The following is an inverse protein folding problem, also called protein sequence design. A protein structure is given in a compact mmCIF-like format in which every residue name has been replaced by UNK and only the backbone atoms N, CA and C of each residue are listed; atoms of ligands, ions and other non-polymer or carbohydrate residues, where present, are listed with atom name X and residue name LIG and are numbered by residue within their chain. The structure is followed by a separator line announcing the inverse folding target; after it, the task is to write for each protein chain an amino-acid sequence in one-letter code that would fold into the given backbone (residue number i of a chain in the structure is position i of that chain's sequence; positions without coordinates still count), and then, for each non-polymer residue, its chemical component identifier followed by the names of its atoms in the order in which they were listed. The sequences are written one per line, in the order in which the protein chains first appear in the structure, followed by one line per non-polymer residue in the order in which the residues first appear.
data_IF_231148341245
#
_entry.id   IF_231148341245
#
_cell.length_a   1.000
_cell.length_b   1.000
_cell.length_c   1.000
_cell.angle_alpha   90.00
_cell.angle_beta   90.00
_cell.angle_gamma   90.00
#
_symmetry.space_group_name_H-M   'P 1'
#
loop_
_entity.id
_entity.type
_entity.pdbx_description
1 polymer ?
#
# COMPACT_ATOMS: atom_id res chain seq x y z
N UNK A 1 14.74 -3.92 -28.20
CA UNK A 1 15.41 -4.24 -27.13
C UNK A 1 15.49 -2.62 -26.38
N UNK A 2 16.40 -1.80 -26.86
CA UNK A 2 17.20 -0.86 -26.56
C UNK A 2 16.42 0.39 -26.25
N UNK A 3 15.14 0.23 -26.94
CA UNK A 3 14.26 1.86 -26.90
C UNK A 3 13.57 2.37 -25.70
N UNK A 4 13.07 1.01 -24.70
CA UNK A 4 12.53 0.59 -23.05
C UNK A 4 13.94 1.10 -22.10
N UNK A 5 15.11 0.67 -22.58
CA UNK A 5 15.89 1.46 -21.85
C UNK A 5 16.38 3.22 -22.01
N UNK A 6 15.87 2.86 -23.29
CA UNK A 6 16.46 4.99 -23.53
C UNK A 6 15.27 5.27 -22.72
N UNK A 7 13.92 5.14 -22.67
CA UNK A 7 13.07 5.56 -22.39
C UNK A 7 12.84 6.09 -20.53
N UNK A 8 13.30 4.45 -20.00
CA UNK A 8 13.81 4.70 -18.68
C UNK A 8 15.00 5.64 -17.78
N UNK A 9 15.53 5.68 -19.22
CA UNK A 9 17.08 6.34 -18.72
C UNK A 9 16.11 8.00 -19.18
N UNK A 10 15.14 8.15 -19.61
CA UNK A 10 14.80 9.65 -19.77
C UNK A 10 13.84 10.10 -18.60
N UNK A 11 13.07 9.17 -17.88
CA UNK A 11 12.48 9.47 -16.79
C UNK A 11 13.49 10.17 -15.98
N UNK A 12 14.39 9.48 -15.50
CA UNK A 12 15.93 10.29 -14.59
C UNK A 12 16.55 11.51 -15.38
N UNK A 13 16.34 11.54 -16.34
CA UNK A 13 17.58 12.79 -17.24
C UNK A 13 16.29 14.17 -16.86
N UNK A 14 14.74 14.24 -17.17
CA UNK A 14 13.71 15.03 -17.03
C UNK A 14 13.58 15.66 -15.80
N UNK A 15 13.94 16.54 -15.03
CA UNK A 15 13.56 16.91 -14.05
C UNK A 15 11.92 16.92 -13.23
N UNK A 16 11.39 17.52 -14.28
CA UNK A 16 9.62 17.28 -14.29
C UNK A 16 9.14 16.08 -14.15
N UNK A 17 9.41 15.18 -14.65
CA UNK A 17 9.23 13.44 -14.43
C UNK A 17 9.57 13.31 -13.58
N UNK A 18 11.23 13.69 -12.89
CA UNK A 18 11.12 13.10 -11.74
C UNK A 18 10.63 13.28 -10.87
N UNK A 19 10.46 14.90 -10.79
CA UNK A 19 9.72 15.66 -9.43
C UNK A 19 8.08 14.76 -9.52
N UNK A 20 6.97 14.44 -10.86
CA UNK A 20 6.06 13.52 -10.23
C UNK A 20 6.50 12.40 -9.84
N UNK A 21 7.36 11.03 -9.94
CA UNK A 21 7.43 10.79 -9.40
C UNK A 21 7.94 10.26 -8.42
N UNK A 22 8.68 11.13 -7.55
CA UNK A 22 9.50 11.37 -6.43
C UNK A 22 7.79 11.85 -5.61
N UNK A 23 6.52 12.59 -5.83
CA UNK A 23 5.90 12.80 -5.60
C UNK A 23 4.54 11.67 -5.31
N UNK A 24 4.56 10.68 -6.20
CA UNK A 24 3.89 9.55 -6.36
C UNK A 24 4.33 8.92 -5.45
N UNK A 25 5.40 8.16 -5.22
CA UNK A 25 6.33 7.31 -4.39
C UNK A 25 5.91 8.09 -2.58
N UNK A 26 6.00 8.91 -2.70
CA UNK A 26 6.27 10.15 -1.01
C UNK A 26 5.16 9.90 -0.60
N UNK A 27 3.74 10.09 -1.66
CA UNK A 27 2.36 9.83 -0.99
C UNK A 27 2.10 8.42 -0.94
N UNK A 28 2.83 7.29 -1.59
CA UNK A 28 2.68 5.81 -1.15
C UNK A 28 3.23 5.45 -0.02
N UNK A 29 4.24 6.31 0.35
CA UNK A 29 4.91 6.14 1.47
C UNK A 29 4.41 6.81 2.71
N UNK A 30 3.84 7.65 2.48
CA UNK A 30 2.76 8.64 3.55
C UNK A 30 1.77 7.00 4.01
N UNK A 31 0.99 6.80 2.48
CA UNK A 31 -0.10 5.52 3.10
C UNK A 31 0.36 4.21 3.65
N UNK A 32 1.85 4.19 3.07
CA UNK A 32 2.17 2.53 3.99
C UNK A 32 2.73 3.03 5.11
N UNK A 33 3.02 4.74 5.72
CA UNK A 33 3.02 4.54 7.30
C UNK A 33 1.90 4.33 7.73
N UNK A 34 0.64 5.16 7.23
CA UNK A 34 -1.09 5.19 7.61
C UNK A 34 -1.38 3.93 7.67
N UNK A 35 -1.24 2.99 7.02
CA UNK A 35 -1.38 1.52 6.91
C UNK A 35 -0.51 0.70 7.75
N UNK A 36 0.41 1.12 8.03
CA UNK A 36 1.57 0.11 9.09
C UNK A 36 0.76 0.95 10.93
N UNK A 37 -0.03 2.10 10.83
CA UNK A 37 -1.12 2.67 12.40
C UNK A 37 -2.07 1.70 12.61
N UNK A 38 -1.90 0.84 13.56
CA UNK A 38 -2.75 -0.08 13.80
C UNK A 38 -4.29 1.21 15.16
N UNK A 39 -5.13 0.73 14.57
CA UNK A 39 -6.70 1.62 15.95
C UNK A 39 -5.92 1.05 17.24
N UNK A 40 -5.23 1.49 18.19
CA UNK A 40 -5.48 1.19 19.41
C UNK A 40 -7.01 0.75 20.17
N UNK A 41 -6.72 -0.29 20.96
CA UNK A 41 -7.79 -1.01 21.35
C UNK A 41 -8.74 -2.77 20.38
N UNK A 42 -7.65 -2.87 19.47
CA UNK A 42 -7.71 -4.06 19.14
C UNK A 42 -7.30 -5.16 19.18
N UNK A 43 -7.76 -6.49 19.65
CA UNK A 43 -6.85 -7.64 19.39
C UNK A 43 -6.94 -8.17 18.00
N UNK A 44 -5.33 -8.28 17.61
CA UNK A 44 -4.80 -8.50 16.40
C UNK A 44 -4.76 -10.06 16.14
N UNK A 45 -4.45 -10.71 17.66
CA UNK A 45 -4.69 -12.61 17.15
C UNK A 45 -6.29 -12.79 16.95
N UNK A 46 -7.35 -12.72 17.90
CA UNK A 46 -8.41 -12.80 17.72
C UNK A 46 -9.44 -12.32 16.21
N UNK A 47 -8.79 -10.89 15.60
CA UNK A 47 -8.87 -10.83 14.30
C UNK A 47 -8.42 -11.20 13.12
N UNK A 48 -7.13 -12.01 13.05
CA UNK A 48 -6.47 -12.65 12.19
C UNK A 48 -7.04 -13.73 12.16
N UNK A 49 -7.17 -14.79 13.34
CA UNK A 49 -8.55 -15.61 13.35
C UNK A 49 -9.67 -15.59 12.66
N UNK A 50 -10.29 -14.63 13.04
CA UNK A 50 -11.65 -14.24 12.18
C UNK A 50 -11.40 -14.28 10.91
N UNK A 51 -11.05 -13.38 10.31
CA UNK A 51 -10.32 -13.32 8.91
C UNK A 51 -9.97 -14.53 8.14
N UNK A 52 -9.16 -15.41 9.00
CA UNK A 52 -8.43 -16.86 8.30
C UNK A 52 -9.76 -17.67 8.32
N UNK A 53 -11.30 -17.71 9.22
CA UNK A 53 -11.99 -18.51 9.09
C UNK A 53 -12.83 -18.54 8.02
N UNK A 54 -12.69 -17.15 7.10
CA UNK A 54 -13.68 -16.37 6.24
C UNK A 54 -12.84 -16.03 4.53
N UNK A 55 -13.02 -16.89 3.41
CA UNK A 55 -12.42 -16.56 2.49
C UNK A 55 -12.73 -14.97 1.90
N UNK A 56 -13.67 -14.37 2.26
CA UNK A 56 -14.00 -13.58 1.77
C UNK A 56 -13.65 -12.12 2.17
N UNK A 57 -13.49 -12.27 3.77
CA UNK A 57 -12.86 -11.33 4.52
C UNK A 57 -11.16 -11.47 3.89
N UNK A 58 -10.44 -12.50 3.72
CA UNK A 58 -9.70 -13.34 3.15
C UNK A 58 -9.12 -12.00 1.68
N UNK A 59 -9.84 -12.03 0.93
CA UNK A 59 -9.99 -11.64 -0.67
C UNK A 59 -9.85 -9.80 -0.13
N UNK A 60 -11.00 -9.52 0.98
CA UNK A 60 -11.06 -8.03 1.01
C UNK A 60 -9.69 -7.69 1.64
N UNK A 61 -9.08 -8.30 2.87
CA UNK A 61 -7.59 -8.19 3.21
C UNK A 61 -6.24 -7.43 2.30
N UNK A 62 -6.49 -8.84 0.85
CA UNK A 62 -5.30 -8.11 -0.58
C UNK A 62 -6.05 -7.04 -0.92
N UNK A 63 -7.01 -6.90 -1.21
CA UNK A 63 -7.70 -5.40 -1.31
C UNK A 63 -7.35 -4.24 -0.93
N UNK A 64 -7.29 -4.24 0.93
CA UNK A 64 -6.95 -3.43 1.42
C UNK A 64 -5.71 -2.99 1.70
N UNK A 65 -4.49 -3.91 0.95
CA UNK A 65 -3.07 -4.28 0.93
C UNK A 65 -2.94 -4.61 2.63
N UNK A 66 -3.59 -4.99 3.07
CA UNK A 66 -2.96 -5.81 4.39
C UNK A 66 -3.62 -4.82 5.52
N UNK A 67 -4.59 -3.61 5.22
CA UNK A 67 -4.97 -2.88 6.20
C UNK A 67 -6.03 -3.61 7.53
N UNK A 68 -6.33 -4.55 6.54
CA UNK A 68 -7.93 -5.21 7.51
C UNK A 68 -7.17 -6.13 8.33
N UNK A 69 -6.21 -6.55 7.98
CA UNK A 69 -5.97 -8.04 9.40
C UNK A 69 -5.19 -6.79 10.42
N UNK A 70 -4.48 -6.29 10.47
CA UNK A 70 -4.53 -5.51 11.44
C UNK A 70 -5.13 -4.14 11.66
N UNK A 71 -6.57 -4.06 10.87
CA UNK A 71 -7.49 -2.93 11.32
C UNK A 71 -6.17 -1.24 11.67
N UNK A 72 -6.04 -1.19 10.20
CA UNK A 72 -4.98 0.37 10.81
C UNK A 72 -5.77 1.26 10.20
N UNK A 73 -5.61 2.64 10.48
CA UNK A 73 -6.31 3.65 10.27
C UNK A 73 -6.83 3.22 8.66
N UNK A 74 -5.96 3.33 7.82
CA UNK A 74 -6.09 3.03 6.36
C UNK A 74 -6.78 1.47 5.95
N UNK A 75 -7.44 0.91 6.74
CA UNK A 75 -8.35 -0.07 6.78
C UNK A 75 -8.85 -0.61 5.15
N UNK A 76 -9.69 0.46 4.59
CA UNK A 76 -10.42 0.25 3.67
C UNK A 76 -9.71 0.69 2.57
N UNK A 77 -8.78 0.56 1.89
CA UNK A 77 -7.88 1.27 1.27
C UNK A 77 -7.71 2.48 0.30
N UNK A 78 -7.23 2.87 -0.37
CA UNK A 78 -7.36 4.02 -0.93
C UNK A 78 -9.00 4.00 -1.96
#
# INVERSE_FOLDING_TARGET
MNNFLRRLKLVFKDPDLRKKILFVLFMLALFRLGANIPIPGIDQLRLQSFLAGNQFFGFLNIFSGGGLSKLSIMMLGV
#
